data_IF_571789448878
#
_entry.id   IF_571789448878
#
_cell.length_a   1.000
_cell.length_b   1.000
_cell.length_c   1.000
_cell.angle_alpha   90.00
_cell.angle_beta   90.00
_cell.angle_gamma   90.00
#
_symmetry.space_group_name_H-M   'P 1'
#
loop_
_entity.id
_entity.type
_entity.pdbx_description
1 polymer ?
#
# COMPACT_ATOMS: atom_id res chain seq x y z
N UNK A 1 -10.06 15.81 23.49
CA UNK A 1 -8.93 15.57 22.75
C UNK A 1 -8.11 14.13 22.62
N UNK A 2 -8.14 14.13 21.30
CA UNK A 2 -7.56 12.59 21.26
C UNK A 2 -6.22 12.62 21.81
N UNK A 3 -5.70 11.48 22.55
CA UNK A 3 -4.70 11.03 22.85
C UNK A 3 -3.29 10.74 21.48
N UNK A 4 -2.33 11.85 21.75
CA UNK A 4 -1.13 12.16 20.69
C UNK A 4 -0.17 10.82 21.33
N UNK A 5 0.68 10.34 20.48
CA UNK A 5 1.26 9.09 21.03
C UNK A 5 2.58 9.71 20.76
N UNK A 6 3.24 10.63 19.39
CA UNK A 6 4.23 10.96 19.06
C UNK A 6 4.93 12.13 19.79
N UNK A 7 6.14 11.71 20.62
CA UNK A 7 7.15 12.79 21.22
C UNK A 7 8.02 13.69 20.34
N UNK A 8 8.24 14.62 20.03
CA UNK A 8 9.12 15.13 19.48
C UNK A 8 10.38 13.99 18.70
N UNK A 9 11.15 13.79 19.65
CA UNK A 9 12.34 12.95 19.76
C UNK A 9 11.52 11.46 18.54
N UNK A 10 10.69 10.63 18.83
CA UNK A 10 10.08 10.38 17.73
C UNK A 10 9.97 10.83 16.50
N UNK A 11 9.50 11.78 16.35
CA UNK A 11 8.74 12.22 15.30
C UNK A 11 9.97 13.01 14.31
N UNK A 12 10.84 13.12 15.10
CA UNK A 12 12.50 13.85 14.68
C UNK A 12 13.26 12.08 13.70
N UNK A 13 12.84 11.08 13.97
CA UNK A 13 13.24 9.63 13.64
C UNK A 13 12.03 9.28 12.42
N UNK A 14 10.75 9.44 12.52
CA UNK A 14 10.30 9.29 11.68
C UNK A 14 9.75 10.14 10.11
N UNK A 15 9.90 11.74 10.79
CA UNK A 15 9.38 12.47 9.80
C UNK A 15 10.63 12.23 8.15
N UNK A 16 12.00 12.23 8.44
CA UNK A 16 12.80 11.53 7.23
C UNK A 16 12.41 10.38 6.73
N UNK A 17 11.43 9.41 7.05
CA UNK A 17 10.88 8.04 5.90
C UNK A 17 10.14 8.45 5.67
N UNK A 18 9.35 9.62 6.07
CA UNK A 18 8.06 10.10 4.96
C UNK A 18 8.02 10.29 3.55
N UNK A 19 7.91 9.83 2.64
CA UNK A 19 7.79 10.24 1.63
C UNK A 19 7.35 11.59 0.87
N UNK A 20 7.86 12.64 1.39
CA UNK A 20 7.71 13.83 1.18
C UNK A 20 7.67 14.34 -0.26
N UNK A 21 6.67 15.11 -0.84
CA UNK A 21 7.18 15.29 -2.38
C UNK A 21 6.62 14.73 -3.26
N UNK A 22 6.83 13.50 -3.60
CA UNK A 22 6.61 12.33 -4.55
C UNK A 22 4.65 12.72 -4.78
N UNK A 23 4.14 13.03 -4.09
CA UNK A 23 2.46 13.50 -4.25
C UNK A 23 1.73 14.84 -3.68
N UNK A 24 2.64 15.87 -3.88
CA UNK A 24 2.44 17.16 -3.80
C UNK A 24 2.89 17.77 -2.59
N UNK A 25 2.61 19.28 -2.24
CA UNK A 25 3.19 19.68 -1.42
C UNK A 25 3.63 19.01 0.17
N UNK A 26 4.52 19.73 1.05
CA UNK A 26 4.29 19.46 2.60
C UNK A 26 3.22 19.71 2.88
N UNK A 27 2.01 18.78 3.42
CA UNK A 27 1.23 19.31 4.16
C UNK A 27 1.66 19.80 5.65
N UNK A 28 1.13 20.87 5.87
CA UNK A 28 1.57 21.46 6.97
C UNK A 28 0.86 20.64 8.29
N UNK A 29 0.48 19.48 7.67
CA UNK A 29 -0.71 18.75 8.88
C UNK A 29 0.11 16.76 9.05
N UNK A 30 1.38 16.89 8.48
CA UNK A 30 1.87 15.81 8.37
C UNK A 30 2.02 14.72 9.82
N UNK A 31 2.39 15.37 10.60
CA UNK A 31 2.19 14.67 11.79
C UNK A 31 0.84 14.50 12.10
N UNK A 32 0.28 15.45 12.16
CA UNK A 32 -1.57 15.02 12.54
C UNK A 32 -1.96 13.77 12.02
N UNK A 33 -1.34 13.59 10.17
CA UNK A 33 -1.80 12.58 9.66
C UNK A 33 -1.14 11.72 10.33
N UNK A 34 -0.24 11.43 10.51
CA UNK A 34 0.21 10.51 11.26
C UNK A 34 -0.08 9.75 12.63
N UNK A 35 -0.44 10.93 13.31
CA UNK A 35 -1.16 10.52 14.20
C UNK A 35 -2.41 9.48 14.16
N UNK A 36 -3.33 10.45 13.21
CA UNK A 36 -4.90 9.79 13.06
C UNK A 36 -4.15 8.12 12.50
N UNK A 37 -3.47 8.02 11.79
CA UNK A 37 -3.10 6.29 11.27
C UNK A 37 -2.71 5.76 12.75
N UNK A 38 -1.38 6.51 13.64
CA UNK A 38 -1.69 5.64 15.06
C UNK A 38 -2.24 5.18 15.91
N UNK A 39 -3.56 6.52 15.69
CA UNK A 39 -4.84 6.14 16.03
C UNK A 39 -5.79 5.26 15.63
N UNK A 40 -5.52 4.24 14.12
CA UNK A 40 -5.88 3.86 13.46
C UNK A 40 -5.64 2.73 14.01
N UNK A 41 -4.68 2.03 14.40
CA UNK A 41 -3.97 1.08 14.43
C UNK A 41 -3.95 0.79 15.96
N UNK A 42 -4.06 1.34 16.59
CA UNK A 42 -3.79 1.61 18.10
C UNK A 42 -5.98 1.08 18.54
N UNK A 43 -6.85 1.81 18.17
CA UNK A 43 -8.11 2.07 18.04
C UNK A 43 -8.41 0.58 17.97
N UNK A 44 -8.29 0.24 16.88
CA UNK A 44 -9.20 -0.68 15.70
C UNK A 44 -10.34 -0.27 15.16
N UNK A 45 -10.67 0.79 15.67
CA UNK A 45 -12.06 1.57 15.27
C UNK A 45 -12.18 1.92 13.87
N UNK A 46 -13.27 2.32 13.18
CA UNK A 46 -13.80 2.55 11.90
C UNK A 46 -12.94 4.03 11.47
N UNK A 47 -12.35 4.34 9.98
CA UNK A 47 -11.75 5.30 9.62
C UNK A 47 -12.58 6.40 10.09
N UNK A 48 -13.97 6.49 9.66
CA UNK A 48 -15.03 7.42 10.01
C UNK A 48 -14.98 8.03 11.00
N UNK A 49 -15.06 7.41 12.46
CA UNK A 49 -14.74 7.81 13.93
C UNK A 49 -13.64 8.40 14.30
N UNK A 50 -12.41 8.30 13.33
CA UNK A 50 -11.03 8.66 13.28
C UNK A 50 -11.17 10.56 13.92
N UNK A 51 -11.07 10.90 15.11
CA UNK A 51 -10.93 12.20 15.80
C UNK A 51 -10.54 12.95 14.70
N UNK A 52 -11.67 14.35 14.45
CA UNK A 52 -11.44 15.63 13.58
C UNK A 52 -10.20 16.28 13.47
N UNK A 53 -9.48 16.74 14.91
CA UNK A 53 -8.35 16.94 15.06
C UNK A 53 -7.13 16.38 14.45
N UNK A 54 -6.92 15.34 13.51
CA UNK A 54 -6.01 14.50 12.97
C UNK A 54 -6.42 15.00 11.53
N UNK A 55 -7.47 15.85 10.90
CA UNK A 55 -7.78 16.04 9.97
C UNK A 55 -8.84 15.18 9.05
N UNK A 56 -9.57 15.33 7.75
CA UNK A 56 -10.33 14.45 7.51
C UNK A 56 -9.69 12.98 7.01
N UNK A 57 -10.65 11.99 7.68
CA UNK A 57 -10.33 10.41 7.79
C UNK A 57 -9.99 10.04 6.15
N UNK A 58 -10.73 10.82 5.20
CA UNK A 58 -10.30 10.08 3.85
C UNK A 58 -8.81 10.93 3.44
N UNK A 59 -8.76 11.69 3.68
CA UNK A 59 -7.26 12.52 3.50
C UNK A 59 -5.94 11.52 4.74
N UNK A 60 -6.46 11.21 5.70
CA UNK A 60 -5.62 10.02 6.33
C UNK A 60 -5.59 8.73 5.65
N UNK A 61 -6.48 8.31 5.34
CA UNK A 61 -6.88 7.23 4.74
C UNK A 61 -6.04 6.96 3.35
N UNK A 62 -6.32 7.90 2.50
CA UNK A 62 -5.28 7.99 1.22
C UNK A 62 -3.86 8.21 1.44
N UNK A 63 -3.51 8.76 2.34
CA UNK A 63 -2.10 8.94 2.81
C UNK A 63 -1.63 7.61 3.62
N UNK A 64 -2.10 6.95 4.37
CA UNK A 64 -1.86 5.74 4.82
C UNK A 64 -1.89 4.61 3.50
N UNK A 65 -2.40 4.61 2.66
CA UNK A 65 -2.31 3.37 1.24
C UNK A 65 -1.21 4.02 0.71
N UNK A 66 -0.64 5.30 0.42
CA UNK A 66 0.22 5.71 -0.27
C UNK A 66 1.58 5.36 0.46
N UNK A 67 1.76 5.25 1.90
CA UNK A 67 2.75 5.59 2.78
C UNK A 67 2.60 3.66 2.85
N UNK A 68 1.41 3.12 2.92
CA UNK A 68 1.70 1.62 3.09
C UNK A 68 2.28 1.07 1.75
N UNK A 69 2.23 1.17 0.19
CA UNK A 69 2.12 1.10 -0.91
C UNK A 69 3.91 1.60 -1.05
N UNK A 70 4.51 2.59 -0.11
CA UNK A 70 5.52 2.81 -0.53
C UNK A 70 6.45 2.07 0.65
N UNK A 71 6.27 1.44 1.34
CA UNK A 71 6.45 0.52 2.28
C UNK A 71 7.63 1.43 3.90
N UNK A 72 6.84 2.93 4.06
CA UNK A 72 7.30 3.70 4.45
C UNK A 72 7.62 2.28 6.59
N UNK A 73 5.84 1.88 6.25
CA UNK A 73 5.97 1.32 8.00
C UNK A 73 7.04 -0.24 8.19
N UNK A 74 7.52 -0.69 7.16
CA UNK A 74 8.60 -1.26 7.10
C UNK A 74 9.98 -0.72 7.42
N UNK A 75 10.10 0.54 7.00
CA UNK A 75 10.97 1.31 6.96
C UNK A 75 10.79 1.77 8.50
N UNK A 76 10.09 2.58 9.17
CA UNK A 76 9.39 3.03 10.39
C UNK A 76 10.07 1.42 11.52
N UNK A 77 9.71 0.51 11.14
CA UNK A 77 9.72 -0.64 11.91
C UNK A 77 11.86 -0.94 12.18
N UNK A 78 12.09 -0.60 11.24
CA UNK A 78 13.99 -0.99 10.64
C UNK A 78 14.29 0.25 11.68
N UNK A 79 13.66 1.06 11.57
CA UNK A 79 14.49 2.67 11.93
C UNK A 79 14.50 2.50 13.63
N UNK A 80 13.08 1.96 14.05
CA UNK A 80 13.00 1.72 15.72
C UNK A 80 13.86 0.83 16.28
N UNK A 81 13.61 -0.56 15.52
CA UNK A 81 14.51 -1.56 15.96
C UNK A 81 16.45 -1.10 16.07
N UNK A 82 16.83 -0.64 14.95
CA UNK A 82 18.39 0.38 14.87
C UNK A 82 18.02 1.07 16.18
N UNK A 83 17.15 1.83 16.34
CA UNK A 83 17.46 2.65 17.54
C UNK A 83 17.76 2.30 19.05
N UNK A 84 16.56 1.22 19.21
CA UNK A 84 16.40 0.75 20.10
C UNK A 84 18.19 -0.55 20.49
N UNK A 85 18.32 -0.98 19.78
CA UNK A 85 19.80 -1.62 19.66
C UNK A 85 20.90 -0.77 20.12
N UNK A 86 20.74 0.46 19.20
CA UNK A 86 21.99 1.64 19.45
C UNK A 86 21.49 1.82 20.92
N UNK A 87 20.41 2.11 21.56
CA UNK A 87 20.22 2.14 23.28
C UNK A 87 20.41 1.25 23.90
N UNK A 88 20.89 0.08 23.53
CA UNK A 88 20.94 -1.46 24.44
C UNK A 88 19.64 -2.01 24.94
N UNK A 89 18.37 -1.36 24.04
CA UNK A 89 17.10 -1.78 24.84
C UNK A 89 16.53 -2.85 23.85
N UNK A 90 17.20 -3.52 22.85
CA UNK A 90 17.19 -4.48 22.07
C UNK A 90 18.22 -5.43 22.19
N UNK A 91 17.31 -7.17 22.78
CA UNK A 91 18.84 -8.14 22.29
C UNK A 91 18.57 -8.92 20.72
N UNK A 92 19.51 -8.23 19.48
CA UNK A 92 18.88 -9.13 18.17
C UNK A 92 19.74 -10.24 18.15
N UNK A 93 20.47 -10.84 19.58
CA UNK A 93 20.32 -12.19 19.16
C UNK A 93 19.31 -12.94 19.59
N UNK A 94 18.16 -12.82 20.31
CA UNK A 94 17.04 -13.35 20.47
C UNK A 94 16.13 -13.11 19.51
N UNK A 95 15.59 -14.28 18.57
CA UNK A 95 14.63 -14.15 17.76
C UNK A 95 12.95 -14.75 18.02
N UNK A 96 11.97 -13.83 18.59
CA UNK A 96 10.98 -14.58 18.55
C UNK A 96 9.92 -14.46 17.56
N UNK A 97 9.41 -15.91 17.04
CA UNK A 97 8.88 -16.02 16.04
C UNK A 97 7.22 -16.21 16.30
N UNK A 98 6.42 -15.31 15.84
CA UNK A 98 4.54 -15.70 16.46
C UNK A 98 4.46 -16.12 14.80
N UNK A 99 2.90 -16.86 15.10
CA UNK A 99 1.98 -17.16 13.79
C UNK A 99 0.31 -16.76 14.44
N UNK A 100 -0.35 -16.26 13.21
CA UNK A 100 -1.45 -16.17 13.48
C UNK A 100 -2.34 -16.74 12.49
N UNK A 101 -3.06 -17.73 13.00
CA UNK A 101 -4.11 -18.80 11.97
C UNK A 101 -5.22 -18.04 12.00
N UNK A 102 -5.68 -17.42 10.88
CA UNK A 102 -7.18 -17.37 10.83
C UNK A 102 -8.22 -18.39 10.05
N UNK A 103 -9.42 -18.90 10.23
CA UNK A 103 -9.95 -19.16 9.30
C UNK A 103 -10.24 -19.05 8.18
N UNK A 104 -10.16 -19.32 6.86
CA UNK A 104 -10.85 -19.33 6.07
C UNK A 104 -12.68 -19.17 6.25
N UNK A 105 -13.18 -18.02 5.32
CA UNK A 105 -14.62 -18.59 4.93
C UNK A 105 -14.77 -19.69 3.93
N UNK A 106 -15.96 -20.36 4.51
CA UNK A 106 -16.47 -21.36 3.90
C UNK A 106 -15.88 -21.42 2.45
N UNK A 107 -16.29 -20.72 1.64
CA UNK A 107 -15.94 -20.40 0.26
C UNK A 107 -14.99 -20.20 -0.05
N UNK A 108 -14.11 -19.99 0.89
CA UNK A 108 -12.39 -19.55 0.20
C UNK A 108 -11.91 -20.79 -0.70
N UNK A 109 -12.69 -22.13 -0.24
CA UNK A 109 -12.31 -23.07 -1.56
C UNK A 109 -12.08 -23.17 -2.71
N UNK A 110 -12.85 -22.17 -3.05
CA UNK A 110 -13.53 -22.21 -4.37
C UNK A 110 -15.10 -22.60 -4.78
N UNK A 111 -15.32 -22.66 -6.22
CA UNK A 111 -16.14 -23.41 -7.11
C UNK A 111 -15.92 -24.60 -6.81
N UNK A 112 -16.51 -25.72 -6.49
CA UNK A 112 -16.35 -27.31 -7.44
C UNK A 112 -17.17 -26.57 -8.46
N UNK A 113 -15.79 -27.13 -9.38
CA UNK A 113 -16.13 -26.80 -11.49
C UNK A 113 -16.13 -28.85 -12.22
N UNK A 114 -17.20 -29.08 -12.14
CA UNK A 114 -16.89 -30.05 -12.99
C UNK A 114 -15.81 -30.35 -14.09
N UNK A 115 -15.23 -31.35 -14.76
CA UNK A 115 -14.14 -31.64 -14.77
C UNK A 115 -14.09 -30.83 -16.48
N UNK A 116 -15.21 -31.23 -17.13
CA UNK A 116 -15.42 -30.48 -18.19
C UNK A 116 -15.90 -29.17 -18.58
N UNK A 117 -16.01 -28.78 -17.48
CA UNK A 117 -16.19 -27.18 -17.45
C UNK A 117 -15.07 -26.43 -16.51
N UNK A 118 -14.24 -27.36 -16.50
CA UNK A 118 -12.74 -27.09 -16.19
C UNK A 118 -11.79 -26.59 -17.22
N UNK A 119 -11.84 -27.93 -18.11
CA UNK A 119 -11.22 -28.53 -19.39
C UNK A 119 -11.43 -27.12 -20.30
N UNK A 120 -12.95 -27.09 -20.59
CA UNK A 120 -13.50 -26.03 -21.42
C UNK A 120 -12.77 -24.25 -20.92
N UNK A 121 -13.03 -24.03 -20.05
CA UNK A 121 -12.26 -22.75 -19.55
C UNK A 121 -11.00 -22.80 -19.39
N UNK A 122 -9.78 -24.12 -18.86
CA UNK A 122 -8.83 -23.69 -19.53
C UNK A 122 -8.21 -23.51 -20.81
N UNK A 123 -9.03 -24.83 -21.98
CA UNK A 123 -8.63 -24.65 -23.45
C UNK A 123 -8.89 -22.71 -23.32
N UNK A 124 -10.30 -22.39 -23.25
CA UNK A 124 -10.43 -21.18 -23.65
C UNK A 124 -9.41 -19.84 -23.08
N UNK A 125 -9.15 -20.12 -22.49
CA UNK A 125 -7.71 -19.15 -21.50
C UNK A 125 -6.87 -19.69 -22.74
N UNK A 126 -6.15 -20.47 -22.56
CA UNK A 126 -5.05 -20.80 -23.97
C UNK A 126 -5.33 -20.50 -24.96
N UNK A 127 -6.65 -20.27 -25.83
CA UNK A 127 -7.00 -19.72 -27.08
C UNK A 127 -7.43 -17.97 -27.43
N UNK A 128 -7.18 -17.59 -25.75
CA UNK A 128 -7.21 -16.38 -25.54
C UNK A 128 -5.82 -15.77 -25.31
N UNK A 129 -4.50 -16.57 -24.85
CA UNK A 129 -3.36 -16.06 -24.83
C UNK A 129 -2.69 -16.30 -26.40
N UNK A 130 -2.92 -17.46 -27.11
CA UNK A 130 -2.63 -17.63 -27.98
C UNK A 130 -3.13 -16.33 -28.94
N UNK A 131 -3.96 -15.69 -28.79
CA UNK A 131 -4.66 -14.68 -29.66
C UNK A 131 -3.92 -13.60 -29.59
N UNK A 132 -3.79 -13.31 -28.03
CA UNK A 132 -2.91 -11.82 -27.68
C UNK A 132 -1.51 -11.70 -28.40
N UNK A 133 -1.12 -13.06 -28.55
CA UNK A 133 0.46 -13.54 -29.14
C UNK A 133 0.63 -12.99 -30.52
N UNK A 134 -0.67 -13.50 -31.50
CA UNK A 134 -0.92 -13.11 -33.01
C UNK A 134 -0.43 -11.75 -33.52
N UNK A 135 -1.22 -10.78 -32.26
CA UNK A 135 -1.47 -9.73 -32.67
C UNK A 135 -0.01 -8.38 -32.69
N UNK A 136 1.08 -9.07 -32.98
CA UNK A 136 2.12 -8.05 -33.65
C UNK A 136 2.30 -8.03 -35.06
N UNK A 137 2.06 -7.41 -35.79
CA UNK A 137 2.32 -6.87 -37.39
C UNK A 137 1.28 -6.51 -37.54
N UNK A 138 0.67 -5.17 -38.20
CA UNK A 138 1.88 -4.43 -39.23
C UNK A 138 1.14 -3.11 -38.48
N UNK A 139 1.21 -1.66 -38.38
CA UNK A 139 1.37 -0.28 -38.28
C UNK A 139 1.73 0.51 -39.40
N UNK A 140 1.21 0.62 -40.68
CA UNK A 140 2.13 1.41 -41.98
C UNK A 140 1.31 2.72 -41.56
N UNK A 141 2.90 3.44 -41.05
CA UNK A 141 2.43 5.32 -41.36
C UNK A 141 2.33 5.30 -42.34
N UNK A 142 0.80 6.22 -42.88
CA UNK A 142 0.86 6.91 -43.31
C UNK A 142 0.93 8.31 -43.46
N UNK A 143 2.22 9.28 -44.22
CA UNK A 143 2.60 10.15 -44.59
C UNK A 143 1.48 10.89 -45.21
N UNK A 144 1.04 11.93 -44.11
CA UNK A 144 0.33 13.05 -44.72
C UNK A 144 1.51 14.09 -45.50
N UNK A 145 1.40 13.82 -46.92
CA UNK A 145 2.30 14.74 -47.40
C UNK A 145 1.10 16.04 -47.37
N UNK A 146 1.77 17.85 -46.94
CA UNK A 146 1.48 18.97 -47.58
C UNK A 146 1.81 19.39 -48.77
N UNK A 147 0.27 19.89 -49.34
CA UNK A 147 0.85 20.51 -50.59
C UNK A 147 -0.93 21.69 -50.21
N UNK A 148 -0.75 23.03 -50.08
CA UNK A 148 -0.06 23.71 -50.92
C UNK A 148 -0.87 23.82 -52.45
N UNK A 149 -2.03 25.28 -51.88
CA UNK A 149 -2.96 26.35 -52.71
C UNK A 149 -2.80 27.47 -52.09
N UNK A 150 -3.32 28.54 -52.29
CA UNK A 150 -2.68 29.00 -53.67
C UNK A 150 -2.73 30.58 -52.79
#
# INVERSE_FOLDING_TARGET
MARRELSDDEWALVEPLLPIGAYGPYPHRLRDQLEGVIWKFRSGGQWREMPQEFGPWSTVYDRFRQWRDAGVFQALMDAAIAEAARRGQVDLSLVSIDSTTARAHHNAAGMRVDEEVLAALEKAVGEEKGAAAGRKRTRKVQSRQTGRTA
#
